data_IF_384594302365
#
_entry.id   IF_384594302365
#
_cell.length_a   1.000
_cell.length_b   1.000
_cell.length_c   1.000
_cell.angle_alpha   90.00
_cell.angle_beta   90.00
_cell.angle_gamma   90.00
#
_symmetry.space_group_name_H-M   'P 1'
#
loop_
_entity.id
_entity.type
_entity.pdbx_description
1 polymer ?
#
# COMPACT_ATOMS: atom_id res chain seq x y z
N UNK A 1 9.72 -12.28 1.49
CA UNK A 1 9.52 -10.87 1.83
C UNK A 1 8.47 -10.06 1.33
N UNK A 2 7.19 -9.79 2.68
CA UNK A 2 6.41 -9.58 2.24
C UNK A 2 5.97 -8.28 2.72
N UNK A 3 6.73 -7.54 3.39
CA UNK A 3 6.77 -5.98 3.49
C UNK A 3 7.17 -4.88 2.64
N UNK A 4 6.43 -4.08 1.87
CA UNK A 4 5.95 -3.09 1.15
C UNK A 4 6.46 -1.72 1.59
N UNK A 5 7.59 -1.07 0.75
CA UNK A 5 7.78 0.61 1.27
C UNK A 5 6.68 1.06 0.15
N UNK A 6 6.06 2.04 0.75
CA UNK A 6 5.04 2.76 0.09
C UNK A 6 5.57 4.28 0.19
N UNK A 7 6.33 4.96 -0.78
CA UNK A 7 6.71 6.18 -0.67
C UNK A 7 6.41 7.30 -1.58
N UNK A 8 6.45 8.91 -1.24
CA UNK A 8 5.99 9.99 -2.19
C UNK A 8 4.41 9.86 -1.84
N UNK A 9 3.96 9.65 -1.04
CA UNK A 9 2.32 10.15 -0.25
C UNK A 9 2.17 11.35 0.25
N UNK A 10 1.46 12.03 0.01
CA UNK A 10 0.56 12.57 0.33
C UNK A 10 0.70 13.36 1.62
N UNK A 11 0.85 14.49 2.32
CA UNK A 11 0.55 14.42 4.36
C UNK A 11 -0.47 14.17 4.42
N UNK A 12 -1.50 14.30 3.85
CA UNK A 12 -3.14 13.88 3.82
C UNK A 12 -3.57 12.93 3.82
N UNK A 13 -2.41 11.59 3.48
CA UNK A 13 -2.99 10.01 3.08
C UNK A 13 -3.25 9.84 4.68
N UNK A 14 -3.94 9.15 4.81
CA UNK A 14 -4.42 8.35 5.59
C UNK A 14 -4.26 6.58 5.59
N UNK A 15 -4.22 6.03 6.77
CA UNK A 15 -4.17 4.75 6.61
C UNK A 15 -5.96 3.95 6.36
N UNK A 16 -6.84 4.54 6.14
CA UNK A 16 -8.47 3.96 5.68
C UNK A 16 -7.97 4.55 4.18
N UNK A 17 -7.40 5.75 3.77
CA UNK A 17 -7.39 5.81 2.23
C UNK A 17 -6.42 4.85 1.37
N UNK A 18 -5.21 4.46 2.06
CA UNK A 18 -4.26 3.08 1.55
C UNK A 18 -5.07 1.82 1.41
N UNK A 19 -5.79 1.62 2.67
CA UNK A 19 -6.45 0.45 2.77
C UNK A 19 -8.12 0.51 1.68
N UNK A 20 -8.83 2.10 1.59
CA UNK A 20 -9.53 1.95 0.57
C UNK A 20 -8.88 1.49 -1.04
N UNK A 21 -7.69 2.14 -0.92
CA UNK A 21 -6.68 2.12 -2.29
C UNK A 21 -6.83 0.28 -2.39
N UNK A 22 -6.43 -0.50 -1.53
CA UNK A 22 -5.74 -1.67 -1.66
C UNK A 22 -7.24 -2.79 -2.27
N UNK A 23 -8.60 -2.08 -1.15
CA UNK A 23 -9.86 -2.67 -1.58
C UNK A 23 -9.91 -2.17 -3.52
N UNK A 24 -10.16 -0.98 -3.70
CA UNK A 24 -10.25 -0.59 -5.16
C UNK A 24 -9.59 -1.61 -6.21
N UNK A 25 -8.51 -1.62 -5.99
CA UNK A 25 -7.06 -1.65 -6.53
C UNK A 25 -7.96 -4.06 -6.82
N UNK A 26 -8.52 -4.18 -6.11
CA UNK A 26 -8.36 -5.75 -6.03
C UNK A 26 -7.41 -6.54 -4.96
N UNK A 27 -6.52 -5.82 -4.45
CA UNK A 27 -5.71 -6.48 -3.64
C UNK A 27 -6.09 -7.20 -2.48
N UNK A 28 -4.90 -7.93 -1.71
CA UNK A 28 -5.82 -8.31 -0.56
C UNK A 28 -4.90 -7.31 0.51
N UNK A 29 -5.73 -7.42 1.24
CA UNK A 29 -5.60 -6.51 2.62
C UNK A 29 -4.56 -6.67 3.47
N UNK A 30 -3.75 -5.69 4.21
CA UNK A 30 -2.64 -5.31 4.77
C UNK A 30 -3.04 -5.98 6.15
N UNK A 31 -1.74 -6.77 6.64
CA UNK A 31 -2.06 -7.39 8.03
C UNK A 31 -1.94 -5.99 9.11
N UNK A 32 -0.92 -5.36 8.49
CA UNK A 32 -0.61 -4.22 9.21
C UNK A 32 -0.08 -2.91 7.92
N UNK A 33 -0.38 -1.68 8.38
CA UNK A 33 0.00 -0.70 7.64
C UNK A 33 0.45 0.58 9.06
N UNK A 34 1.84 0.62 8.57
CA UNK A 34 2.56 1.95 9.22
C UNK A 34 2.76 3.40 8.28
N UNK A 35 1.94 3.57 8.91
CA UNK A 35 1.86 4.98 7.84
C UNK A 35 2.80 6.41 8.68
N UNK A 36 3.63 6.68 7.95
CA UNK A 36 4.15 8.13 8.62
C UNK A 36 4.67 9.22 7.89
N UNK A 37 5.01 10.31 7.87
CA UNK A 37 4.61 11.68 6.98
C UNK A 37 5.51 11.73 5.72
N UNK A 38 4.91 11.79 4.86
CA UNK A 38 5.76 11.29 3.39
C UNK A 38 5.40 9.84 2.80
N UNK A 39 5.31 8.80 3.28
CA UNK A 39 5.57 7.36 3.28
C UNK A 39 4.50 6.52 4.24
N UNK A 40 4.52 4.64 4.21
CA UNK A 40 3.85 4.05 4.41
C UNK A 40 4.88 3.13 4.54
N UNK A 41 4.76 2.00 5.33
CA UNK A 41 5.46 0.39 5.70
C UNK A 41 4.20 -0.43 5.33
N UNK A 42 3.48 -1.10 4.44
CA UNK A 42 2.78 -2.23 4.52
C UNK A 42 3.21 -3.91 4.49
N UNK A 43 2.62 -4.69 5.40
CA UNK A 43 2.80 -5.89 5.84
C UNK A 43 1.93 -6.53 4.92
N UNK A 44 2.05 -7.61 3.92
CA UNK A 44 1.02 -8.27 3.52
C UNK A 44 0.86 -9.76 4.24
N UNK A 45 -0.02 -10.42 3.99
CA UNK A 45 -0.11 -11.92 4.80
C UNK A 45 0.80 -13.10 4.02
N UNK A 46 1.26 -12.55 3.02
CA UNK A 46 2.05 -13.57 2.01
C UNK A 46 2.89 -12.65 0.76
N UNK A 47 3.91 -13.45 0.79
CA UNK A 47 4.72 -13.12 -0.36
C UNK A 47 3.85 -12.77 -1.84
N UNK A 48 3.13 -13.39 -2.14
CA UNK A 48 2.38 -13.62 -3.36
C UNK A 48 1.47 -12.33 -3.36
N UNK A 49 0.71 -11.80 -2.37
CA UNK A 49 -0.16 -10.92 -1.99
C UNK A 49 0.85 -9.17 -2.14
N UNK A 50 2.07 -9.72 -1.62
CA UNK A 50 2.80 -8.08 -1.52
C UNK A 50 3.73 -8.13 -3.09
N UNK A 51 3.47 -9.44 -3.89
CA UNK A 51 4.35 -9.17 -5.23
C UNK A 51 2.62 -8.51 -6.23
N UNK A 52 1.36 -8.63 -5.64
CA UNK A 52 0.70 -8.49 -6.65
C UNK A 52 0.35 -6.85 -6.34
N UNK A 53 0.38 -6.96 -5.47
CA UNK A 53 0.28 -5.27 -4.92
C UNK A 53 1.34 -4.35 -5.30
N UNK A 54 2.49 -4.72 -6.06
CA UNK A 54 3.67 -4.29 -6.23
C UNK A 54 3.50 -3.70 -7.78
N UNK A 55 3.05 -4.91 -8.26
CA UNK A 55 2.90 -5.05 -10.31
C UNK A 55 1.43 -4.38 -10.14
N UNK A 56 1.00 -3.59 -9.12
CA UNK A 56 -0.51 -3.76 -9.69
C UNK A 56 -0.10 -1.83 -8.92
N UNK A 57 0.53 -1.70 -8.06
CA UNK A 57 0.73 0.12 -7.38
C UNK A 57 2.09 0.75 -8.30
N UNK A 58 3.31 -0.17 -8.27
CA UNK A 58 4.50 0.05 -8.64
C UNK A 58 4.31 0.44 -10.29
N UNK A 59 5.35 2.17 -10.19
CA UNK A 59 5.21 3.38 -11.09
C UNK A 59 3.73 3.40 -12.00
N UNK A 60 2.28 3.51 -11.16
CA UNK A 60 1.47 4.29 -11.02
C UNK A 60 1.21 5.14 -10.52
N UNK A 61 1.17 6.46 -11.08
CA UNK A 61 0.52 7.75 -10.44
C UNK A 61 -1.13 7.52 -10.33
N UNK A 62 -0.92 7.33 -8.36
CA UNK A 62 -2.11 7.48 -7.74
C UNK A 62 -2.59 8.69 -7.31
N UNK A 63 -3.66 8.93 -7.40
CA UNK A 63 -3.91 10.54 -7.55
C UNK A 63 -4.93 10.45 -5.89
N UNK A 64 -4.18 10.56 -5.03
CA UNK A 64 -4.90 10.86 -3.60
C UNK A 64 -5.55 12.80 -3.09
#
# INVERSE_FOLDING_TARGET
>A
MNKLYVGNLSPSVTVEDLEQLFGERELPAPEQVLLKSGYAFVDFPDQNSAIKAIETLSGKCVDF
#
